data_IF_252016285101
#
_entry.id   IF_252016285101
#
_cell.length_a   1.000
_cell.length_b   1.000
_cell.length_c   1.000
_cell.angle_alpha   90.00
_cell.angle_beta   90.00
_cell.angle_gamma   90.00
#
_symmetry.space_group_name_H-M   'P 1'
#
loop_
_entity.id
_entity.type
_entity.pdbx_description
1 polymer ?
#
# COMPACT_ATOMS: atom_id res chain seq x y z
N UNK A 1 17.71 -10.71 -5.73
CA UNK A 1 16.74 -10.43 -7.22
C UNK A 1 16.02 -10.05 -7.40
N UNK A 2 14.95 -11.15 -6.95
CA UNK A 2 13.46 -10.17 -7.02
C UNK A 2 13.17 -8.92 -6.35
N UNK A 3 13.65 -8.09 -5.66
CA UNK A 3 13.41 -6.70 -4.52
C UNK A 3 14.04 -5.46 -5.42
N UNK A 4 14.76 -6.00 -6.89
CA UNK A 4 15.14 -4.70 -7.45
C UNK A 4 13.09 -4.23 -8.89
N UNK A 5 13.02 -5.44 -8.93
CA UNK A 5 11.64 -5.71 -9.97
C UNK A 5 10.76 -5.58 -9.14
N UNK A 6 10.50 -5.94 -7.98
CA UNK A 6 9.14 -5.81 -7.33
C UNK A 6 8.84 -3.75 -7.63
N UNK A 7 10.33 -3.46 -6.86
CA UNK A 7 10.90 -1.90 -6.90
C UNK A 7 10.01 -1.03 -7.86
N UNK A 8 10.92 -1.86 -8.92
CA UNK A 8 9.86 -1.25 -10.41
C UNK A 8 9.28 -1.03 -10.59
N UNK A 9 8.02 -2.12 -10.33
CA UNK A 9 6.34 -2.27 -10.16
C UNK A 9 6.13 -1.34 -9.27
N UNK A 10 6.49 -1.19 -8.17
CA UNK A 10 6.20 -0.04 -7.13
C UNK A 10 6.19 1.14 -7.67
N UNK A 11 7.04 1.50 -7.98
CA UNK A 11 7.67 3.23 -8.60
C UNK A 11 7.12 3.29 -9.60
N UNK A 12 6.39 2.28 -11.23
CA UNK A 12 5.75 2.64 -11.99
C UNK A 12 4.23 2.49 -11.66
N UNK A 13 3.79 2.37 -10.47
CA UNK A 13 2.31 2.61 -9.50
C UNK A 13 1.52 1.75 -10.27
N UNK A 14 2.57 0.45 -10.41
CA UNK A 14 1.66 -0.73 -11.15
C UNK A 14 0.68 -1.43 -9.70
N UNK A 15 -0.46 -2.16 -10.61
CA UNK A 15 -1.22 -3.64 -9.76
C UNK A 15 -0.30 -4.65 -9.85
N UNK A 16 -0.16 -5.29 -8.69
CA UNK A 16 0.78 -6.72 -8.66
C UNK A 16 0.22 -7.74 -7.80
N UNK A 17 0.50 -8.74 -8.20
CA UNK A 17 0.07 -10.26 -8.13
C UNK A 17 1.63 -10.93 -7.93
N UNK A 18 1.71 -11.40 -6.83
CA UNK A 18 2.53 -12.56 -6.51
C UNK A 18 2.53 -14.21 -6.59
N UNK A 19 3.19 -14.71 -7.88
CA UNK A 19 2.98 -16.02 -8.28
C UNK A 19 4.06 -16.73 -7.85
N UNK A 20 3.89 -17.72 -6.91
CA UNK A 20 4.79 -18.90 -6.95
C UNK A 20 4.52 -20.17 -7.66
N UNK A 21 5.78 -20.51 -9.30
CA UNK A 21 5.34 -21.47 -9.69
C UNK A 21 6.16 -22.77 -9.37
N UNK A 22 5.80 -23.50 -10.05
CA UNK A 22 6.26 -24.98 -9.66
C UNK A 22 6.23 -25.61 -8.34
N UNK A 23 5.04 -25.08 -7.50
CA UNK A 23 4.58 -25.47 -6.16
C UNK A 23 4.58 -26.93 -6.17
N UNK A 24 4.03 -27.84 -6.97
CA UNK A 24 3.73 -29.31 -7.09
C UNK A 24 5.38 -29.86 -6.72
N UNK A 25 6.46 -29.31 -7.05
CA UNK A 25 7.68 -29.70 -7.07
C UNK A 25 8.68 -29.74 -5.51
N UNK A 26 7.85 -29.06 -4.72
CA UNK A 26 8.32 -27.97 -3.60
C UNK A 26 7.52 -29.14 -2.76
N UNK A 27 8.89 -29.77 -1.54
CA UNK A 27 8.08 -30.48 -0.22
C UNK A 27 6.97 -29.71 1.05
N UNK A 28 7.05 -29.87 1.57
CA UNK A 28 6.00 -29.35 2.75
C UNK A 28 7.31 -28.32 3.53
N UNK A 29 8.34 -29.03 3.86
CA UNK A 29 9.38 -28.21 4.69
C UNK A 29 9.92 -26.92 3.90
N UNK A 30 10.01 -27.44 2.62
CA UNK A 30 10.53 -26.30 1.30
C UNK A 30 9.73 -25.74 1.39
N UNK A 31 8.44 -25.78 1.66
CA UNK A 31 7.17 -24.95 1.43
C UNK A 31 7.11 -23.39 2.26
N UNK A 32 7.42 -24.01 3.68
CA UNK A 32 7.61 -23.16 5.10
C UNK A 32 8.64 -22.09 4.96
N UNK A 33 9.94 -22.81 4.28
CA UNK A 33 10.77 -22.10 4.70
C UNK A 33 10.63 -21.10 2.82
N UNK A 34 10.13 -20.96 1.90
CA UNK A 34 9.86 -20.25 0.84
C UNK A 34 9.26 -19.28 1.42
N UNK A 35 8.12 -19.55 2.24
CA UNK A 35 6.73 -18.89 2.59
C UNK A 35 7.59 -17.32 3.89
N UNK A 36 8.34 -18.18 4.43
CA UNK A 36 9.08 -17.65 5.67
C UNK A 36 10.09 -16.09 4.76
N UNK A 37 10.76 -16.98 3.96
CA UNK A 37 11.89 -15.75 2.64
C UNK A 37 11.01 -14.68 2.32
N UNK A 38 9.88 -14.84 1.62
CA UNK A 38 9.03 -14.15 0.87
C UNK A 38 8.58 -13.41 1.96
N UNK A 39 7.92 -13.75 3.02
CA UNK A 39 7.50 -12.41 4.15
C UNK A 39 8.83 -11.76 4.86
N UNK A 40 9.66 -12.35 4.73
CA UNK A 40 10.86 -11.53 5.19
C UNK A 40 11.40 -10.19 3.95
N UNK A 41 12.26 -10.98 3.13
CA UNK A 41 12.32 -10.54 1.66
C UNK A 41 11.43 -9.38 1.52
N UNK A 42 10.46 -9.49 1.16
CA UNK A 42 9.02 -8.32 0.83
C UNK A 42 7.63 -7.84 1.04
N UNK A 43 8.92 -7.11 2.52
CA UNK A 43 7.65 -6.45 3.66
C UNK A 43 7.10 -5.47 3.02
N UNK A 44 7.91 -4.87 2.26
CA UNK A 44 7.51 -3.47 1.44
C UNK A 44 5.78 -4.06 0.71
N UNK A 45 5.52 -5.29 0.06
CA UNK A 45 4.35 -5.67 -0.61
C UNK A 45 3.39 -6.69 -0.35
N UNK A 46 3.38 -6.90 1.37
CA UNK A 46 2.79 -7.50 1.82
C UNK A 46 0.76 -7.59 1.52
N UNK A 47 0.69 -6.45 1.28
CA UNK A 47 -0.68 -6.04 0.48
C UNK A 47 -0.81 -6.67 -1.00
N UNK A 48 0.08 -7.19 -1.90
CA UNK A 48 -0.05 -8.21 -2.92
C UNK A 48 -0.68 -9.22 -2.66
N UNK A 49 -1.77 -10.16 -3.34
CA UNK A 49 -2.10 -10.78 -3.30
C UNK A 49 -0.90 -12.40 -3.56
N UNK A 50 -0.95 -12.81 -3.23
CA UNK A 50 0.02 -14.19 -3.04
C UNK A 50 -0.38 -15.76 -4.08
N UNK A 51 -0.43 -15.98 -4.88
CA UNK A 51 -0.98 -17.16 -5.20
C UNK A 51 0.15 -18.66 -5.40
N UNK A 52 0.16 -19.19 -4.76
CA UNK A 52 0.81 -21.05 -5.37
C UNK A 52 0.46 -21.40 -6.63
N UNK A 53 0.97 -21.87 -7.76
CA UNK A 53 0.47 -23.13 -8.20
C UNK A 53 1.71 -23.82 -9.31
N UNK A 54 0.96 -24.27 -10.61
CA UNK A 54 2.12 -25.26 -11.02
C UNK A 54 1.16 -25.08 -12.43
N UNK A 55 1.87 -24.48 -13.13
CA UNK A 55 1.51 -23.59 -14.35
C UNK A 55 1.40 -25.29 -15.77
N UNK A 56 2.28 -26.03 -14.89
CA UNK A 56 2.65 -27.18 -16.34
C UNK A 56 1.15 -27.88 -15.86
N UNK A 57 0.64 -28.34 -14.52
CA UNK A 57 -0.27 -29.40 -14.34
C UNK A 57 -1.54 -28.66 -14.31
N UNK A 58 -1.71 -27.67 -14.43
CA UNK A 58 -2.83 -26.54 -14.02
C UNK A 58 -3.32 -26.07 -13.06
N UNK A 59 -2.28 -27.17 -12.03
CA UNK A 59 -2.71 -26.70 -10.27
C UNK A 59 -2.79 -25.34 -10.20
N UNK A 60 -4.08 -24.96 -9.38
CA UNK A 60 -4.98 -24.11 -9.18
C UNK A 60 -4.44 -22.60 -9.84
N UNK A 61 -4.38 -22.77 -10.80
CA UNK A 61 -4.07 -21.70 -12.17
C UNK A 61 -5.34 -20.70 -12.26
N UNK A 62 -6.54 -21.62 -12.03
CA UNK A 62 -8.01 -20.87 -11.85
C UNK A 62 -7.84 -19.59 -10.62
N UNK A 63 -7.12 -19.66 -9.87
CA UNK A 63 -6.44 -18.46 -8.77
C UNK A 63 -6.38 -17.47 -9.44
N UNK A 64 -5.29 -17.30 -10.44
CA UNK A 64 -4.65 -16.06 -11.26
C UNK A 64 -5.70 -15.23 -11.41
N UNK A 65 -6.68 -15.38 -12.42
CA UNK A 65 -8.21 -14.19 -12.72
C UNK A 65 -8.44 -13.82 -11.41
N UNK A 66 -8.91 -14.33 -10.21
CA UNK A 66 -9.23 -13.75 -8.98
C UNK A 66 -8.44 -12.83 -8.41
N UNK A 67 -6.97 -12.89 -8.57
CA UNK A 67 -6.39 -12.32 -8.13
C UNK A 67 -6.04 -11.02 -8.68
N UNK A 68 -5.89 -11.05 -9.93
CA UNK A 68 -5.80 -9.71 -10.62
C UNK A 68 -7.15 -8.97 -10.52
N UNK A 69 -7.87 -9.60 -10.32
CA UNK A 69 -9.65 -8.65 -10.18
C UNK A 69 -9.05 -8.30 -8.93
N UNK A 70 -8.69 -8.59 -7.95
CA UNK A 70 -8.48 -8.25 -6.43
C UNK A 70 -7.30 -6.69 -6.53
N UNK A 71 -6.47 -7.51 -7.57
CA UNK A 71 -5.03 -6.15 -7.71
C UNK A 71 -5.96 -4.97 -8.55
N UNK A 72 -6.62 -5.33 -9.35
CA UNK A 72 -6.97 -4.16 -10.50
C UNK A 72 -7.97 -3.53 -9.67
N UNK A 73 -9.16 -4.11 -8.84
CA UNK A 73 -10.05 -3.42 -8.37
C UNK A 73 -9.36 -2.60 -7.27
N UNK A 74 -8.27 -3.20 -6.72
CA UNK A 74 -7.47 -1.94 -5.12
C UNK A 74 -7.01 -0.65 -6.20
N UNK A 75 -6.70 -1.18 -7.60
CA UNK A 75 -5.57 -0.17 -8.31
C UNK A 75 -6.89 1.14 -9.13
N UNK A 76 -8.15 0.82 -9.18
CA UNK A 76 -8.87 1.38 -9.59
C UNK A 76 -9.60 1.92 -8.67
N UNK A 77 -9.28 2.04 -7.17
CA UNK A 77 -10.49 2.03 -5.64
C UNK A 77 -10.22 3.53 -5.52
N UNK A 78 -11.49 3.87 -5.79
CA UNK A 78 -11.39 5.93 -5.30
C UNK A 78 -12.04 6.13 -4.03
N UNK A 79 -11.52 6.46 -3.22
CA UNK A 79 -12.24 6.85 -2.14
C UNK A 79 -12.92 8.38 -2.24
N UNK A 80 -14.39 8.56 -1.81
CA UNK A 80 -14.92 10.10 -1.85
C UNK A 80 -14.37 11.34 -1.00
N UNK A 81 -14.01 12.45 -1.04
CA UNK A 81 -13.14 12.73 -0.32
C UNK A 81 -13.97 13.42 1.19
N UNK A 82 -14.95 13.42 1.56
CA UNK A 82 -15.49 13.46 2.60
C UNK A 82 -14.87 12.18 3.25
N UNK A 83 -15.31 10.76 2.91
CA UNK A 83 -14.74 9.46 3.49
C UNK A 83 -13.34 10.06 4.01
N UNK A 84 -12.71 10.38 2.95
CA UNK A 84 -11.22 10.42 3.11
C UNK A 84 -10.66 11.31 4.13
N UNK A 85 -11.33 12.70 4.43
CA UNK A 85 -11.31 13.65 5.43
C UNK A 85 -11.62 13.30 6.48
N UNK A 86 -13.01 12.47 6.79
CA UNK A 86 -13.78 12.05 7.76
C UNK A 86 -12.36 11.02 8.62
N UNK A 87 -11.71 10.21 7.83
CA UNK A 87 -11.32 9.02 8.07
C UNK A 87 -9.77 9.87 8.84
N UNK A 88 -9.05 10.97 8.09
CA UNK A 88 -7.82 11.62 8.35
C UNK A 88 -7.91 12.44 9.88
N UNK A 89 -9.31 13.33 10.16
CA UNK A 89 -9.53 13.83 11.09
C UNK A 89 -9.81 12.78 12.49
N UNK A 90 -10.49 11.64 11.98
CA UNK A 90 -10.19 10.75 13.90
C UNK A 90 -8.84 9.69 13.66
N UNK A 91 -8.04 9.74 12.58
CA UNK A 91 -7.25 9.36 12.54
C UNK A 91 -6.01 10.21 13.64
N UNK A 92 -5.97 11.56 12.97
CA UNK A 92 -5.14 12.20 13.80
C UNK A 92 -5.69 12.55 15.23
N UNK A 93 -6.57 12.41 15.24
CA UNK A 93 -7.22 12.66 16.87
C UNK A 93 -6.44 11.34 17.74
N UNK A 94 -7.01 10.20 17.25
CA UNK A 94 -6.32 9.64 17.76
C UNK A 94 -5.05 9.25 17.96
N UNK A 95 -3.98 9.28 17.19
CA UNK A 95 -2.60 9.62 16.47
C UNK A 95 -2.03 10.32 16.16
N UNK A 96 -1.89 11.58 16.84
CA UNK A 96 -1.20 12.60 16.65
C UNK A 96 -0.13 12.82 15.96
N UNK A 97 0.28 13.29 15.00
CA UNK A 97 2.07 13.42 14.41
C UNK A 97 2.65 14.25 15.84
N UNK A 98 3.89 13.05 15.88
CA UNK A 98 4.71 13.40 17.01
C UNK A 98 5.55 14.91 16.81
N UNK A 99 5.91 15.51 18.32
CA UNK A 99 6.28 16.86 18.43
C UNK A 99 7.93 16.74 17.94
N UNK A 100 7.87 17.87 16.80
CA UNK A 100 9.39 17.86 16.14
C UNK A 100 9.49 19.64 16.14
N UNK A 101 10.52 20.03 16.91
CA UNK A 101 11.10 21.18 17.57
C UNK A 101 10.23 22.23 18.04
N UNK A 102 9.44 21.62 18.66
CA UNK A 102 8.04 22.12 19.66
C UNK A 102 7.29 22.49 18.65
N UNK A 103 7.21 22.09 17.42
CA UNK A 103 5.55 22.54 16.81
C UNK A 103 5.39 20.81 16.05
N UNK A 104 4.04 21.03 16.24
CA UNK A 104 3.61 19.38 15.61
C UNK A 104 2.37 19.64 14.42
N UNK A 105 2.99 18.92 13.71
CA UNK A 105 2.77 18.95 12.40
C UNK A 105 1.29 18.65 11.94
N UNK A 106 0.25 19.40 11.28
CA UNK A 106 -1.37 19.10 11.63
C UNK A 106 -1.90 18.86 10.02
N UNK A 107 -2.59 17.48 9.60
CA UNK A 107 -3.32 17.53 8.49
C UNK A 107 -4.36 18.38 8.31
N UNK A 108 -4.75 19.28 7.47
CA UNK A 108 -5.48 20.03 7.41
C UNK A 108 -6.71 19.13 6.47
N UNK A 109 -6.45 18.79 5.60
CA UNK A 109 -7.70 18.27 4.07
C UNK A 109 -6.73 16.92 3.61
N UNK A 110 -7.01 16.18 2.87
CA UNK A 110 -6.35 15.36 2.20
C UNK A 110 -7.08 15.16 0.62
N UNK A 111 -6.71 15.00 -0.26
CA UNK A 111 -7.77 14.81 -1.49
C UNK A 111 -6.54 13.44 -2.03
N UNK A 112 -7.83 12.19 -2.47
CA UNK A 112 -6.87 11.56 -3.85
C UNK A 112 -7.30 11.88 -5.03
N UNK A 113 -5.80 12.05 -5.47
CA UNK A 113 -5.90 13.18 -6.29
C UNK A 113 -5.30 11.89 -8.37
N UNK A 114 -5.68 10.82 -7.99
CA UNK A 114 -5.06 9.94 -9.08
C UNK A 114 -5.65 8.66 -8.52
N UNK A 115 -6.71 7.49 -8.97
CA UNK A 115 -6.44 6.19 -8.60
C UNK A 115 -6.01 4.99 -9.52
N UNK A 116 -5.29 5.61 -10.18
CA UNK A 116 -4.65 4.57 -11.11
C UNK A 116 -3.03 5.40 -11.39
N UNK A 117 -2.07 4.72 -10.52
CA UNK A 117 -1.95 4.16 -8.58
C UNK A 117 -3.32 4.93 -7.91
N UNK A 118 -3.36 4.69 -7.01
CA UNK A 118 -4.09 5.60 -5.84
C UNK A 118 -2.94 6.40 -5.45
N UNK A 119 -3.08 7.80 -5.30
CA UNK A 119 -2.23 9.20 -5.30
C UNK A 119 -3.20 9.99 -4.34
N UNK A 120 -2.31 10.37 -2.99
CA UNK A 120 -3.25 11.03 -1.93
C UNK A 120 -2.57 12.31 -2.11
N UNK A 121 -2.60 13.29 -1.49
CA UNK A 121 -1.98 14.92 -1.71
C UNK A 121 -2.54 15.04 -0.14
N UNK A 122 -1.67 14.96 1.36
CA UNK A 122 -1.77 15.65 2.49
C UNK A 122 -1.69 17.29 2.39
N UNK A 123 -2.59 17.40 2.73
CA UNK A 123 -2.17 19.06 2.69
C UNK A 123 -2.13 19.92 4.46
N UNK A 124 -1.03 20.06 5.16
CA UNK A 124 -0.19 20.29 6.33
C UNK A 124 0.10 21.71 6.53
N UNK A 125 0.61 21.72 7.62
CA UNK A 125 0.59 22.76 8.45
C UNK A 125 2.22 23.02 8.61
N UNK A 126 2.97 21.70 8.32
CA UNK A 126 4.38 21.21 8.00
C UNK A 126 4.91 19.77 7.67
N UNK A 127 6.40 19.42 7.82
CA UNK A 127 6.24 18.59 7.59
C UNK A 127 6.09 17.32 8.03
N UNK A 128 5.28 16.26 7.51
CA UNK A 128 5.24 14.74 7.54
C UNK A 128 6.52 14.25 8.17
N UNK A 129 6.76 13.58 9.04
CA UNK A 129 7.85 12.32 9.28
C UNK A 129 7.50 11.33 8.45
N UNK A 130 8.51 10.07 7.61
CA UNK A 130 8.52 9.38 6.52
C UNK A 130 7.58 8.23 7.36
N UNK A 131 8.06 8.04 8.79
CA UNK A 131 6.92 6.85 9.66
C UNK A 131 5.61 7.28 10.15
N UNK A 132 5.50 8.41 10.08
CA UNK A 132 4.01 8.90 10.19
C UNK A 132 3.02 8.89 9.02
N UNK A 133 3.95 8.93 7.55
CA UNK A 133 3.58 8.58 6.17
C UNK A 133 3.14 6.97 6.12
N UNK A 134 3.77 6.40 6.42
CA UNK A 134 3.74 4.94 6.52
C UNK A 134 2.77 3.93 7.35
N UNK A 135 2.39 5.44 8.69
CA UNK A 135 1.33 4.69 9.33
C UNK A 135 0.06 5.01 8.53
N UNK A 136 0.03 6.32 8.00
CA UNK A 136 -1.14 6.98 7.55
C UNK A 136 -1.49 5.51 5.94
N UNK A 137 -0.57 5.55 5.38
CA UNK A 137 -0.90 3.93 4.23
C UNK A 137 -1.76 2.86 4.78
N UNK A 138 -0.73 2.13 6.07
CA UNK A 138 -0.97 1.42 6.72
C UNK A 138 -2.62 1.37 6.76
N UNK A 139 -3.15 2.40 7.71
CA UNK A 139 -4.36 2.81 8.24
C UNK A 139 -5.14 2.88 6.91
N UNK A 140 -4.94 3.38 5.57
CA UNK A 140 -5.66 3.51 5.03
C UNK A 140 -6.14 2.14 4.05
N UNK A 141 -4.92 1.42 4.07
CA UNK A 141 -5.31 -0.10 3.71
C UNK A 141 -6.24 -0.88 4.46
N UNK A 142 -6.00 -0.46 5.62
CA UNK A 142 -7.02 -1.16 7.04
C UNK A 142 -8.67 -1.21 6.74
N UNK A 143 -8.39 0.84 6.23
CA UNK A 143 -9.92 0.69 6.54
C UNK A 143 -10.58 0.81 4.94
N UNK A 144 -9.93 0.72 3.76
CA UNK A 144 -10.19 1.26 2.65
C UNK A 144 -10.20 0.07 1.81
N UNK A 145 -9.40 -0.69 2.00
CA UNK A 145 -8.54 -2.20 1.20
C UNK A 145 -7.28 -1.48 0.41
N UNK A 146 -7.29 -1.60 -0.89
CA UNK A 146 -6.17 -1.32 -1.77
C UNK A 146 -5.43 -2.79 -1.77
N UNK A 147 -6.12 -3.74 -1.77
CA UNK A 147 -5.09 -4.72 -2.03
C UNK A 147 -4.21 -5.23 -3.50
N UNK A 148 -3.36 -5.51 -3.72
CA UNK A 148 -2.73 -5.73 -5.19
C UNK A 148 -2.12 -4.29 -5.52
N UNK A 149 -2.21 -2.89 -4.66
CA UNK A 149 -1.64 -1.78 -5.43
C UNK A 149 -0.74 -1.16 -4.48
N UNK A 150 0.25 -0.58 -5.12
CA UNK A 150 0.94 0.55 -3.77
C UNK A 150 -0.02 1.86 -3.81
N UNK A 151 0.15 2.31 -2.82
CA UNK A 151 -0.24 3.84 -2.73
C UNK A 151 1.01 4.84 -2.71
N UNK A 152 0.33 6.01 -3.42
CA UNK A 152 1.56 6.81 -3.16
C UNK A 152 0.97 8.27 -2.67
N UNK A 153 1.40 8.32 -0.74
CA UNK A 153 1.14 9.97 -0.28
C UNK A 153 2.20 11.10 -0.34
N UNK A 154 1.74 11.98 -1.24
CA UNK A 154 3.00 13.55 -0.79
C UNK A 154 2.22 14.34 -0.61
N UNK A 155 2.94 14.97 0.18
CA UNK A 155 2.90 16.17 1.55
C UNK A 155 3.44 17.64 0.89
N UNK A 156 1.83 18.27 0.44
CA UNK A 156 1.95 20.00 0.19
C UNK A 156 2.36 20.86 1.85
N UNK A 157 2.42 21.05 2.39
CA UNK A 157 2.62 22.31 3.04
C UNK A 157 2.32 23.38 2.81
N UNK A 158 1.23 24.00 3.90
CA UNK A 158 0.66 24.92 3.66
C UNK A 158 1.35 25.96 4.34
N UNK A 159 2.08 27.45 4.55
CA UNK A 159 2.69 28.43 4.91
C UNK A 159 1.08 28.91 5.46
N UNK A 160 1.22 29.43 6.83
CA UNK A 160 0.52 30.33 7.10
C UNK A 160 0.70 31.90 6.21
N UNK A 161 0.12 32.14 4.93
CA UNK A 161 0.05 34.06 4.80
C UNK A 161 -0.06 34.58 6.62
N UNK A 162 1.23 35.25 6.72
CA UNK A 162 1.40 36.19 7.95
C UNK A 162 0.03 37.46 7.10
N UNK A 163 -1.10 37.43 7.80
CA UNK A 163 -1.60 38.85 8.06
C UNK A 163 -0.51 40.01 8.20
#
# INVERSE_FOLDING_TARGET
MYKRQVQQVIDAGRALVIVTNKWDLVDEERQKEIKNELERELVQIQWAPRINLAAKTGWHTNRIVRALDTALEGWETRIPTGQLNAFLGQLVAAHPHPLRGGKQPRILFGTQASSKPPRFVLFTTGFLDPGYRRFIERRLRETFGFAGTPIQISVRVRERRRK
#
